data_IF_123957807657
#
_entry.id   IF_123957807657
#
_cell.length_a   1.000
_cell.length_b   1.000
_cell.length_c   1.000
_cell.angle_alpha   90.00
_cell.angle_beta   90.00
_cell.angle_gamma   90.00
#
_symmetry.space_group_name_H-M   'P 1'
#
loop_
_entity.id
_entity.type
_entity.pdbx_description
1 polymer ?
#
# COMPACT_ATOMS: atom_id res chain seq x y z
N UNK A 1 17.21 4.93 -9.89
CA UNK A 1 16.03 4.49 -8.83
C UNK A 1 15.96 5.65 -9.10
N UNK A 2 14.26 6.07 -9.46
CA UNK A 2 13.89 7.59 -9.25
C UNK A 2 14.04 7.85 -7.71
N UNK A 3 14.33 9.39 -7.39
CA UNK A 3 14.40 9.79 -6.26
C UNK A 3 12.85 10.39 -5.92
N UNK A 4 12.39 10.19 -6.86
CA UNK A 4 10.56 10.94 -6.31
C UNK A 4 9.80 9.67 -5.83
N UNK A 5 10.39 8.44 -5.87
CA UNK A 5 9.60 7.40 -6.02
C UNK A 5 10.36 6.69 -4.44
N UNK A 6 9.29 6.70 -3.39
CA UNK A 6 9.76 5.45 -2.28
C UNK A 6 8.77 3.98 -2.04
N UNK A 7 9.91 3.04 -1.92
CA UNK A 7 8.96 1.54 -2.24
C UNK A 7 9.94 1.09 -0.55
N UNK A 8 9.33 0.19 -0.66
CA UNK A 8 9.36 -0.47 0.86
C UNK A 8 8.34 -1.57 1.06
N UNK A 9 8.81 -2.72 1.10
CA UNK A 9 8.64 -3.85 1.25
C UNK A 9 8.94 -4.69 2.80
N UNK A 10 8.44 -5.16 3.82
CA UNK A 10 9.02 -4.84 4.79
C UNK A 10 8.27 -6.06 6.14
N UNK A 11 8.74 -7.01 6.62
CA UNK A 11 8.16 -7.51 7.89
C UNK A 11 8.40 -6.09 9.43
N UNK A 12 9.02 -5.63 9.11
CA UNK A 12 8.59 -4.31 10.54
C UNK A 12 7.94 -3.31 9.97
N UNK A 13 7.37 -2.37 11.06
CA UNK A 13 5.99 -1.78 11.45
C UNK A 13 6.10 -0.95 10.24
N UNK A 14 5.09 -0.40 9.40
CA UNK A 14 5.20 0.57 8.71
C UNK A 14 4.75 1.84 9.16
N UNK A 15 5.61 2.69 9.20
CA UNK A 15 5.26 4.32 9.27
C UNK A 15 4.78 5.40 8.75
N UNK A 16 3.83 5.76 8.87
CA UNK A 16 2.84 6.70 8.39
C UNK A 16 3.55 8.27 8.16
N UNK A 17 4.45 8.57 9.28
CA UNK A 17 5.05 9.57 8.81
C UNK A 17 6.22 9.82 7.34
N UNK A 18 7.12 8.53 8.11
CA UNK A 18 7.64 8.00 6.69
C UNK A 18 7.68 8.59 5.29
N UNK A 19 6.15 7.55 4.98
CA UNK A 19 5.70 8.60 3.83
C UNK A 19 4.78 9.77 3.56
N UNK A 20 4.73 10.17 4.36
CA UNK A 20 4.23 12.03 4.91
C UNK A 20 5.35 12.39 3.85
N UNK A 21 6.34 12.37 5.16
CA UNK A 21 7.69 12.99 4.89
C UNK A 21 7.94 12.95 3.62
N UNK A 22 8.62 11.57 3.01
CA UNK A 22 8.84 11.58 1.71
C UNK A 22 7.94 12.58 0.74
N UNK A 23 7.23 12.61 0.32
CA UNK A 23 6.03 12.74 -0.61
C UNK A 23 6.17 14.97 -0.10
N UNK A 24 6.40 15.35 0.80
CA UNK A 24 6.39 16.73 1.23
C UNK A 24 7.25 17.50 0.40
N UNK A 25 6.60 18.35 -0.32
CA UNK A 25 7.44 19.61 -1.26
C UNK A 25 6.31 20.94 -1.15
N UNK A 26 7.67 21.88 -0.75
CA UNK A 26 6.94 23.07 -0.84
C UNK A 26 6.12 23.45 -2.48
N UNK A 27 6.32 22.85 -3.66
CA UNK A 27 5.79 22.82 -4.76
C UNK A 27 4.09 22.43 -4.76
N UNK A 28 3.56 21.59 -3.69
CA UNK A 28 2.80 20.81 -3.57
C UNK A 28 1.66 21.17 -2.83
N UNK A 29 0.47 21.83 -3.29
CA UNK A 29 -0.26 22.18 -2.58
C UNK A 29 -0.99 20.81 -1.30
N UNK A 30 -1.04 19.55 -2.10
CA UNK A 30 -1.90 18.40 -1.51
C UNK A 30 -0.98 17.28 -1.45
N UNK A 31 -1.27 16.53 -0.62
CA UNK A 31 -0.88 14.90 -0.45
C UNK A 31 -2.15 14.20 0.09
N UNK A 32 -2.11 13.06 -0.60
CA UNK A 32 -3.50 12.28 -0.71
C UNK A 32 -2.87 11.20 0.03
N UNK A 33 -3.47 10.44 1.03
CA UNK A 33 -2.60 9.23 1.80
C UNK A 33 -3.55 8.17 1.61
N UNK A 34 -3.53 6.77 1.30
CA UNK A 34 -4.15 5.68 1.66
C UNK A 34 -3.55 4.75 3.07
N UNK A 35 -4.37 4.57 3.72
CA UNK A 35 -3.52 3.93 4.96
C UNK A 35 -4.31 2.60 4.65
N UNK A 36 -4.16 1.41 4.58
CA UNK A 36 -5.12 -0.02 4.65
C UNK A 36 -5.05 -0.61 6.11
N UNK A 37 -5.98 -1.27 6.96
CA UNK A 37 -6.05 -1.00 7.92
C UNK A 37 -6.47 -2.48 8.46
N UNK A 38 -5.88 -3.55 9.12
CA UNK A 38 -6.57 -4.90 9.62
C UNK A 38 -7.55 -5.12 10.07
N UNK A 39 -9.03 -5.25 9.30
CA UNK A 39 -10.24 -5.41 10.20
C UNK A 39 -10.38 -6.95 10.88
N UNK A 40 -11.21 -6.35 11.24
CA UNK A 40 -11.54 -7.81 12.44
C UNK A 40 -13.07 -8.48 11.78
N UNK A 41 -13.38 -8.06 10.69
CA UNK A 41 -14.48 -9.04 10.05
C UNK A 41 -14.17 -9.47 8.50
N UNK A 42 -14.77 -10.26 8.36
CA UNK A 42 -14.51 -10.86 6.31
C UNK A 42 -15.96 -11.44 6.41
N UNK A 43 -17.44 -10.96 5.46
CA UNK A 43 -17.91 -11.85 5.05
C UNK A 43 -18.52 -12.33 6.45
N UNK A 44 -19.18 -11.36 7.27
CA UNK A 44 -19.35 -11.67 8.79
C UNK A 44 -18.82 -12.69 9.85
N UNK A 45 -17.36 -13.10 9.19
CA UNK A 45 -16.84 -14.23 10.22
C UNK A 45 -16.11 -12.95 10.79
N UNK A 46 -15.30 -13.44 11.91
CA UNK A 46 -14.85 -12.46 12.94
C UNK A 46 -13.33 -12.94 12.71
N UNK A 47 -12.62 -12.12 12.05
CA UNK A 47 -10.91 -12.49 11.52
C UNK A 47 -10.18 -11.89 12.98
N UNK A 48 -9.38 -12.77 13.28
CA UNK A 48 -8.19 -12.67 14.39
C UNK A 48 -6.87 -12.24 14.22
N UNK A 49 -6.86 -12.12 13.10
CA UNK A 49 -5.46 -12.13 12.62
C UNK A 49 -5.10 -11.92 10.85
N UNK A 50 -4.17 -11.32 10.41
CA UNK A 50 -3.84 -11.95 8.64
C UNK A 50 -2.51 -12.03 8.88
N UNK A 51 -2.15 -12.65 7.46
CA UNK A 51 -0.77 -12.80 7.35
C UNK A 51 -0.56 -12.56 6.03
N UNK A 52 0.48 -11.73 5.81
CA UNK A 52 1.08 -11.45 3.69
C UNK A 52 2.35 -11.75 3.64
N UNK A 53 2.12 -12.77 2.86
CA UNK A 53 3.67 -13.29 1.87
C UNK A 53 3.52 -12.90 0.79
N UNK A 54 4.92 -12.50 0.15
CA UNK A 54 5.10 -11.93 -1.19
C UNK A 54 6.51 -12.77 -1.75
N UNK A 55 6.27 -13.03 -3.05
CA UNK A 55 7.28 -12.99 -4.07
C UNK A 55 8.08 -11.43 -4.16
N UNK A 56 8.97 -11.58 -3.32
CA UNK A 56 9.55 -9.99 -3.21
C UNK A 56 10.24 -9.56 -4.39
N UNK A 57 10.96 -10.11 -4.81
CA UNK A 57 11.70 -9.33 -5.98
C UNK A 57 10.29 -9.24 -7.00
N UNK A 58 9.81 -9.81 -7.40
CA UNK A 58 8.87 -9.13 -8.66
C UNK A 58 7.76 -8.68 -7.90
N UNK A 59 7.29 -9.31 -6.53
CA UNK A 59 6.67 -7.41 -5.96
C UNK A 59 6.92 -6.42 -5.84
N UNK A 60 8.20 -6.03 -5.75
CA UNK A 60 8.85 -4.96 -5.80
C UNK A 60 9.10 -4.35 -6.74
N UNK A 61 9.33 -5.04 -8.07
CA UNK A 61 9.08 -4.63 -9.59
C UNK A 61 7.58 -4.11 -9.64
N UNK A 62 6.56 -4.93 -9.72
CA UNK A 62 5.38 -4.64 -9.85
C UNK A 62 4.99 -3.23 -9.40
N UNK A 63 5.71 -2.83 -8.04
CA UNK A 63 5.55 -1.54 -7.09
C UNK A 63 6.03 -0.57 -7.83
N UNK A 64 7.30 -0.56 -8.30
CA UNK A 64 7.93 0.50 -9.00
C UNK A 64 7.45 0.59 -10.11
N UNK A 65 7.05 -0.52 -11.09
CA UNK A 65 6.02 0.01 -12.32
C UNK A 65 4.87 0.78 -11.92
N UNK A 66 4.03 0.75 -11.14
CA UNK A 66 2.79 0.90 -10.52
C UNK A 66 3.50 2.59 -10.86
N UNK A 67 4.59 2.63 -9.59
CA UNK A 67 5.22 4.37 -9.44
C UNK A 67 5.41 5.17 -10.68
N UNK A 68 6.07 4.06 -11.60
CA UNK A 68 6.35 5.00 -12.50
C UNK A 68 5.24 5.06 -13.63
N UNK A 69 4.40 4.31 -13.60
CA UNK A 69 3.12 4.61 -14.35
C UNK A 69 2.45 5.57 -14.08
N UNK A 70 2.24 6.20 -12.42
CA UNK A 70 1.37 6.91 -11.69
C UNK A 70 2.05 8.25 -12.42
N UNK A 71 3.26 8.43 -12.02
CA UNK A 71 3.91 9.35 -12.32
C UNK A 71 4.13 10.03 -13.59
N UNK A 72 3.77 9.00 -14.48
CA UNK A 72 3.98 9.35 -15.98
C UNK A 72 2.44 9.96 -16.20
N UNK A 73 1.17 9.00 -15.78
CA UNK A 73 -0.36 9.35 -16.43
C UNK A 73 -0.84 10.74 -15.59
N UNK A 74 -0.57 11.03 -14.72
CA UNK A 74 -0.88 11.88 -13.22
C UNK A 74 -0.03 13.27 -13.29
N UNK A 75 -0.66 14.49 -13.20
CA UNK A 75 0.32 15.17 -12.38
C UNK A 75 0.81 15.62 -10.84
N UNK A 76 1.79 14.03 -10.86
CA UNK A 76 1.99 14.43 -9.45
C UNK A 76 3.87 14.72 -9.35
N UNK A 77 4.43 15.16 -8.21
CA UNK A 77 5.69 15.33 -7.74
C UNK A 77 6.34 13.82 -7.07
N UNK A 78 5.28 13.15 -6.52
CA UNK A 78 6.23 12.36 -5.52
C UNK A 78 5.12 11.19 -5.26
N UNK A 79 5.19 9.61 -5.16
CA UNK A 79 4.22 8.74 -4.57
C UNK A 79 5.64 7.83 -3.88
N UNK A 80 5.06 7.49 -2.64
CA UNK A 80 5.49 6.50 -1.45
C UNK A 80 4.29 4.99 -1.75
N UNK A 81 4.90 4.14 -1.54
CA UNK A 81 4.16 2.51 -1.74
C UNK A 81 5.08 1.88 -0.34
N UNK A 82 4.50 1.79 0.62
CA UNK A 82 5.25 0.84 1.94
C UNK A 82 3.79 -0.57 1.70
N UNK A 83 4.45 -1.68 1.81
CA UNK A 83 3.52 -2.66 2.26
C UNK A 83 4.54 -3.74 3.25
N UNK A 84 3.65 -4.07 3.80
CA UNK A 84 4.47 -4.83 5.10
C UNK A 84 3.96 -6.29 4.78
N UNK A 85 4.27 -7.20 5.13
CA UNK A 85 4.47 -9.10 5.21
C UNK A 85 4.71 -9.12 6.47
N UNK A 86 4.24 -10.61 6.98
CA UNK A 86 4.10 -11.26 8.33
C UNK A 86 3.10 -11.29 8.80
N UNK A 87 3.16 -11.53 9.62
CA UNK A 87 1.64 -11.69 10.89
C UNK A 87 1.60 -10.34 11.27
N UNK A 88 -0.01 -9.72 11.20
CA UNK A 88 -0.61 -8.45 11.59
C UNK A 88 -1.37 -8.87 12.14
N UNK A 89 -2.34 -7.73 13.16
CA UNK A 89 -2.54 -8.06 14.47
C UNK A 89 -4.27 -6.86 13.90
N UNK A 90 -5.71 -7.06 14.54
CA UNK A 90 -6.47 -6.04 13.79
C UNK A 90 -6.01 -4.90 14.50
N UNK A 91 -6.13 -4.28 13.33
CA UNK A 91 -5.82 -2.62 13.80
C UNK A 91 -4.44 -1.82 12.94
N UNK A 92 -3.29 -3.11 12.82
CA UNK A 92 -2.45 -2.67 12.56
C UNK A 92 -2.41 -2.28 10.82
N UNK A 93 -1.25 -2.04 10.27
CA UNK A 93 -1.20 -1.17 8.77
C UNK A 93 -0.33 -1.99 8.18
N UNK A 94 -1.50 -2.70 6.81
CA UNK A 94 -0.82 -3.77 5.97
C UNK A 94 0.50 -2.47 4.62
N UNK A 95 -0.67 -1.67 4.19
CA UNK A 95 0.05 -0.54 3.71
C UNK A 95 -0.42 0.33 3.65
N UNK A 96 0.35 1.85 2.67
CA UNK A 96 0.43 3.16 3.34
C UNK A 96 0.67 3.45 1.64
N UNK A 97 0.34 4.36 1.35
CA UNK A 97 0.06 4.85 -0.05
C UNK A 97 0.32 6.71 0.31
N UNK A 98 1.34 7.09 -0.13
CA UNK A 98 1.61 8.88 -0.04
C UNK A 98 1.91 9.27 -1.56
N UNK A 99 0.83 10.45 -2.18
CA UNK A 99 1.17 11.05 -3.15
C UNK A 99 0.92 12.56 -3.14
N UNK A 100 1.85 12.96 -3.85
CA UNK A 100 2.29 15.06 -3.45
C UNK A 100 1.67 15.36 -5.13
N UNK A 101 1.22 16.48 -4.89
CA UNK A 101 0.87 16.95 -6.18
C UNK A 101 0.57 18.75 -6.44
N UNK A 102 0.65 19.13 -7.12
CA UNK A 102 0.36 20.88 -6.56
C UNK A 102 -1.03 21.31 -6.81
N UNK A 103 -1.95 20.33 -7.22
CA UNK A 103 -3.24 20.46 -6.92
C UNK A 103 -3.77 18.96 -6.39
N UNK A 104 -4.99 18.94 -5.92
CA UNK A 104 -5.18 17.76 -5.04
C UNK A 104 -5.69 16.71 -6.15
N UNK A 105 -6.65 17.05 -7.29
CA UNK A 105 -7.06 16.40 -8.18
C UNK A 105 -6.14 15.30 -8.26
N UNK A 106 -4.69 15.46 -8.84
CA UNK A 106 -4.23 14.55 -9.30
C UNK A 106 -3.85 13.47 -8.10
N UNK A 107 -3.33 14.33 -7.07
CA UNK A 107 -2.98 13.67 -5.83
C UNK A 107 -4.10 12.21 -5.30
N UNK A 108 -5.00 12.52 -5.39
CA UNK A 108 -6.55 11.52 -5.36
C UNK A 108 -6.33 10.42 -6.61
N UNK A 109 -6.18 10.75 -7.77
CA UNK A 109 -7.03 10.09 -8.45
C UNK A 109 -5.13 9.36 -8.81
N UNK A 110 -4.23 9.31 -8.39
CA UNK A 110 -3.21 8.52 -8.18
C UNK A 110 -3.15 7.90 -7.08
N UNK A 111 -3.57 7.89 -6.16
CA UNK A 111 -3.20 7.18 -4.82
C UNK A 111 -4.58 6.37 -5.21
N UNK A 112 -5.42 6.67 -5.65
CA UNK A 112 -6.68 5.41 -5.93
C UNK A 112 -6.17 4.58 -7.08
N UNK A 113 -5.76 4.95 -8.05
CA UNK A 113 -4.85 3.92 -9.02
C UNK A 113 -3.85 3.43 -8.68
N UNK A 114 -2.58 4.01 -7.50
CA UNK A 114 -1.90 2.69 -7.33
C UNK A 114 -2.66 1.69 -6.29
N UNK A 115 -3.71 2.22 -5.77
CA UNK A 115 -3.94 0.98 -4.73
C UNK A 115 -4.38 0.11 -5.54
N UNK A 116 -5.41 0.34 -6.55
CA UNK A 116 -6.36 -0.33 -7.28
C UNK A 116 -5.39 -1.11 -8.40
N UNK A 117 -4.11 -0.93 -8.76
CA UNK A 117 -3.53 -1.48 -9.18
C UNK A 117 -2.65 -2.58 -8.86
N UNK A 118 -2.28 -2.18 -7.40
CA UNK A 118 -1.38 -2.77 -6.00
C UNK A 118 -1.95 -4.45 -6.05
N UNK A 119 -3.47 -3.92 -5.73
CA UNK A 119 -4.16 -5.29 -5.36
C UNK A 119 -4.35 -6.23 -6.82
N UNK A 120 -4.73 -5.71 -7.76
CA UNK A 120 -4.60 -6.39 -9.09
C UNK A 120 -3.12 -7.03 -9.56
N UNK A 121 -1.91 -6.88 -9.47
CA UNK A 121 -0.92 -6.89 -10.13
C UNK A 121 0.22 -7.41 -9.20
N UNK A 122 0.53 -7.08 -8.14
CA UNK A 122 1.24 -7.02 -7.42
C UNK A 122 1.23 -8.69 -6.62
N UNK A 123 2.15 -9.49 -7.13
CA UNK A 123 1.97 -11.09 -6.11
C UNK A 123 2.51 -10.83 -4.65
N UNK A 124 1.28 -10.52 -3.89
CA UNK A 124 1.45 -10.38 -2.85
C UNK A 124 0.10 -11.67 -2.38
N UNK A 125 -0.16 -12.29 -1.58
CA UNK A 125 -1.06 -13.74 -0.63
C UNK A 125 -1.47 -12.85 0.29
N UNK A 126 -2.79 -12.94 1.02
CA UNK A 126 -2.93 -12.45 2.05
C UNK A 126 -3.58 -14.06 3.05
N UNK A 127 -3.43 -14.21 4.20
CA UNK A 127 -4.14 -15.84 4.73
C UNK A 127 -4.96 -14.82 5.93
N UNK A 128 -5.92 -14.90 6.34
CA UNK A 128 -7.04 -14.08 7.23
C UNK A 128 -7.48 -15.43 7.59
N UNK A 129 -6.91 -15.52 9.12
CA UNK A 129 -7.43 -16.19 10.46
C UNK A 129 -8.76 -16.01 11.05
N UNK A 130 -9.48 -17.23 11.03
CA UNK A 130 -10.85 -16.46 11.77
C UNK A 130 -11.04 -16.95 13.14
N UNK A 131 -11.89 -16.54 13.87
CA UNK A 131 -11.94 -17.12 15.24
C UNK A 131 -12.07 -18.73 15.56
N UNK A 132 -12.92 -19.02 14.38
CA UNK A 132 -13.78 -20.68 14.62
C UNK A 132 -12.26 -21.57 13.74
N UNK A 133 -10.82 -21.20 13.55
CA UNK A 133 -10.41 -21.97 13.41
C UNK A 133 -10.10 -22.45 11.52
N UNK A 134 -11.19 -21.46 11.04
CA UNK A 134 -10.92 -21.50 10.01
C UNK A 134 -9.57 -20.90 9.45
N UNK A 135 -8.91 -20.67 7.78
CA UNK A 135 -8.19 -20.18 7.40
C UNK A 135 -8.38 -20.13 5.90
N UNK A 136 -8.46 -18.66 5.37
CA UNK A 136 -8.55 -18.28 3.65
C UNK A 136 -7.54 -17.96 3.48
N UNK A 137 -7.25 -18.45 2.23
CA UNK A 137 -5.76 -17.58 1.36
C UNK A 137 -6.26 -17.03 0.19
N UNK A 138 -6.46 -15.68 0.24
CA UNK A 138 -6.33 -15.21 -1.45
C UNK A 138 -5.27 -15.15 -1.78
N UNK A 139 -4.59 -14.39 -3.19
CA UNK A 139 -3.99 -13.97 -3.95
C UNK A 139 -3.62 -12.90 -4.37
N UNK A 140 -4.31 -11.83 -3.57
CA UNK A 140 -4.26 -10.35 -3.93
C UNK A 140 -4.40 -9.96 -2.48
N UNK A 141 -4.09 -8.62 -1.84
CA UNK A 141 -3.80 -8.30 -0.68
C UNK A 141 -5.40 -7.78 -0.08
#
# INVERSE_FOLDING_TARGET
>A
MNKNISIKLTSDKLVLQDCNNFVRDDSCGGIALFVGTVRNNTQNKTVTQLEFSAYEPMAIKEIEKISNEALNRFSILKIAIHHAIGKLKIGDIPVIIAVSSAHRKAAFDACQFAIDTLKETVPIWKKEYFEDGEVWVNSHP
#
